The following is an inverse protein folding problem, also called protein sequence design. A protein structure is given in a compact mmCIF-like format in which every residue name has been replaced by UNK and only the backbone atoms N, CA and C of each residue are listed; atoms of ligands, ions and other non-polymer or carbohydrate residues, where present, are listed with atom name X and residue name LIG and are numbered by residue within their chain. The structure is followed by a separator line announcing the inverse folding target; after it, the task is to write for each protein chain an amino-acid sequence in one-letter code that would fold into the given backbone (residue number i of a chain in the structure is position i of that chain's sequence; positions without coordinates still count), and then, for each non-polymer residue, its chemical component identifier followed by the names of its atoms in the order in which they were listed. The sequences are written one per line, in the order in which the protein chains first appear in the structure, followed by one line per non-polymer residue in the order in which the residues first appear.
data_IF_835153888655
#
_entry.id   IF_835153888655
#
_cell.length_a   1.000
_cell.length_b   1.000
_cell.length_c   1.000
_cell.angle_alpha   90.00
_cell.angle_beta   90.00
_cell.angle_gamma   90.00
#
_symmetry.space_group_name_H-M   'P 1'
#
loop_
_entity.id
_entity.type
_entity.pdbx_description
1 polymer ?
#
# COMPACT_ATOMS: atom_id res chain seq x y z
N UNK A 1 0.49 -1.61 5.38
CA UNK A 1 0.89 -2.15 7.04
C UNK A 1 -0.28 -2.66 7.61
N UNK A 2 -0.12 -3.82 8.92
CA UNK A 2 -0.79 -4.27 9.59
C UNK A 2 -2.19 -3.22 10.39
N UNK A 3 -3.11 -3.62 10.98
CA UNK A 3 -3.73 -2.89 11.99
C UNK A 3 -2.75 -2.30 13.23
N UNK A 4 -1.69 -3.23 13.37
CA UNK A 4 -0.77 -2.66 14.47
C UNK A 4 0.39 -1.78 13.85
N UNK A 5 0.46 -1.44 12.38
CA UNK A 5 1.27 -0.84 12.23
C UNK A 5 2.64 -0.93 11.37
N UNK A 6 2.33 -2.62 11.75
CA UNK A 6 4.05 -3.45 10.82
C UNK A 6 4.08 -3.17 9.60
N UNK A 7 4.68 -3.18 9.09
CA UNK A 7 4.97 -2.61 7.12
C UNK A 7 5.25 -4.26 6.61
N UNK A 8 4.26 -4.81 5.98
CA UNK A 8 3.64 -5.98 5.39
C UNK A 8 4.26 -5.66 3.59
N UNK A 9 4.48 -4.88 3.31
CA UNK A 9 4.77 -4.85 1.99
C UNK A 9 5.33 -3.16 1.63
N UNK A 10 6.52 -2.79 0.84
CA UNK A 10 7.12 -1.47 0.43
C UNK A 10 7.04 -1.26 -0.84
N UNK A 11 7.41 -0.69 -1.39
CA UNK A 11 7.96 -0.32 -2.92
C UNK A 11 7.90 1.45 -2.84
N UNK A 12 9.10 1.11 -3.98
CA UNK A 12 9.22 2.79 -4.11
C UNK A 12 9.37 3.14 -6.54
N UNK A 13 9.17 1.66 -6.57
CA UNK A 13 8.89 1.75 -7.89
C UNK A 13 7.25 2.03 -8.41
N UNK A 14 7.22 2.95 -8.90
CA UNK A 14 5.97 3.27 -9.84
C UNK A 14 5.16 2.32 -10.80
N UNK A 15 5.65 1.69 -11.34
CA UNK A 15 5.32 0.07 -11.99
C UNK A 15 5.04 -0.87 -10.94
N UNK A 16 5.86 -1.34 -9.83
CA UNK A 16 5.24 -2.49 -8.83
C UNK A 16 4.14 -1.62 -8.37
N UNK A 17 3.90 -0.17 -7.90
CA UNK A 17 2.92 0.14 -7.06
C UNK A 17 1.83 0.14 -7.63
N UNK A 18 1.85 0.31 -8.98
CA UNK A 18 0.26 0.36 -9.70
C UNK A 18 -0.23 -0.64 -10.86
N UNK A 19 0.91 -2.02 -10.97
CA UNK A 19 0.53 -2.87 -11.77
C UNK A 19 0.11 -4.13 -10.98
N UNK A 20 1.31 -4.26 -9.83
CA UNK A 20 1.37 -5.54 -8.82
C UNK A 20 1.27 -5.11 -7.52
N UNK A 21 1.30 -3.91 -7.22
CA UNK A 21 0.85 -4.05 -5.48
C UNK A 21 1.04 -5.01 -4.17
N UNK A 22 0.11 -4.89 -3.29
CA UNK A 22 0.42 -5.63 -2.66
C UNK A 22 -0.73 -6.92 -2.69
N UNK A 23 -0.55 -8.47 -2.48
CA UNK A 23 -0.87 -9.66 -2.90
C UNK A 23 -1.67 -10.12 -1.92
N UNK A 24 -1.70 -9.56 -0.53
CA UNK A 24 -2.24 -10.29 0.20
C UNK A 24 -0.90 -11.14 1.34
N UNK A 25 -0.57 -11.08 0.86
CA UNK A 25 0.97 -12.21 1.09
C UNK A 25 2.29 -11.55 2.20
N UNK A 26 2.36 -11.98 3.20
CA UNK A 26 3.88 -11.11 4.13
C UNK A 26 5.26 -12.47 4.36
N UNK A 27 6.18 -12.35 3.95
CA UNK A 27 7.60 -12.78 3.72
C UNK A 27 6.92 -14.43 3.46
N UNK A 28 6.25 -14.55 1.84
CA UNK A 28 5.95 -15.75 1.58
C UNK A 28 4.63 -16.49 2.19
N UNK A 29 3.68 -15.91 3.32
CA UNK A 29 3.21 -16.41 4.01
C UNK A 29 1.16 -15.24 3.73
N UNK A 30 0.54 -15.99 3.43
CA UNK A 30 -0.71 -15.35 3.55
C UNK A 30 -0.69 -15.00 4.45
N UNK A 31 -1.36 -13.53 4.18
CA UNK A 31 -2.19 -12.99 5.51
C UNK A 31 -3.29 -13.20 6.23
N UNK A 32 -4.30 -12.74 7.07
CA UNK A 32 -5.03 -13.31 7.70
C UNK A 32 -6.21 -12.01 7.08
N UNK A 33 -7.12 -12.55 6.86
CA UNK A 33 -8.61 -12.11 5.99
C UNK A 33 -8.59 -10.55 6.79
N UNK A 34 -8.79 -9.36 6.87
CA UNK A 34 -8.66 -8.12 7.16
C UNK A 34 -8.24 -7.18 7.12
N UNK A 35 -8.58 -5.95 7.72
CA UNK A 35 -8.56 -4.57 7.46
C UNK A 35 -6.96 -4.43 7.52
N UNK A 36 -6.43 -3.57 6.24
CA UNK A 36 -5.06 -3.26 6.38
C UNK A 36 -4.41 -1.74 5.61
N UNK A 37 -3.90 -0.98 6.13
CA UNK A 37 -3.68 0.45 6.12
C UNK A 37 -2.45 0.32 4.96
N UNK A 38 -2.74 1.35 3.62
CA UNK A 38 -1.71 2.04 3.03
C UNK A 38 -1.51 3.58 3.44
N UNK A 39 -0.16 3.59 2.79
CA UNK A 39 0.21 5.03 2.66
C UNK A 39 1.34 5.19 1.10
N UNK A 40 1.05 6.44 0.91
CA UNK A 40 2.22 6.82 -0.08
C UNK A 40 2.78 8.18 0.13
N UNK A 41 4.00 8.41 0.02
CA UNK A 41 4.88 9.46 0.38
C UNK A 41 5.38 9.21 -1.21
N UNK A 42 5.27 11.03 -1.27
CA UNK A 42 6.16 11.73 -2.65
C UNK A 42 5.36 12.55 -3.46
N UNK A 43 6.37 13.26 -3.78
CA UNK A 43 5.94 14.47 -4.59
C UNK A 43 6.10 14.56 -6.10
N UNK A 44 5.49 15.32 -7.30
CA UNK A 44 6.03 15.74 -8.53
C UNK A 44 6.71 16.96 -8.48
N UNK A 45 7.54 16.63 -9.72
CA UNK A 45 8.74 17.94 -9.81
C UNK A 45 8.16 19.38 -9.83
N UNK A 46 6.86 19.57 -10.11
CA UNK A 46 6.06 20.87 -9.33
C UNK A 46 5.69 21.13 -8.05
N UNK A 47 6.13 19.63 -7.21
CA UNK A 47 5.92 20.00 -5.55
C UNK A 47 4.73 19.14 -5.64
N UNK A 48 3.88 19.34 -6.25
CA UNK A 48 2.40 18.56 -6.13
C UNK A 48 2.33 16.94 -4.94
N UNK A 49 1.97 16.53 -3.84
CA UNK A 49 1.61 15.55 -3.34
C UNK A 49 1.36 14.28 -4.65
N UNK A 50 2.08 13.25 -4.45
CA UNK A 50 1.95 11.93 -5.03
C UNK A 50 0.56 11.51 -4.58
N UNK A 51 -0.78 11.74 -5.39
CA UNK A 51 -2.18 10.72 -4.96
C UNK A 51 -2.95 9.99 -5.57
N UNK A 52 -3.40 8.78 -5.00
CA UNK A 52 -4.05 7.56 -5.78
C UNK A 52 -5.68 7.89 -5.11
N UNK A 53 -6.47 8.30 -6.39
CA UNK A 53 -8.19 8.65 -5.96
C UNK A 53 -8.43 10.04 -5.06
N UNK A 54 -7.15 11.01 -5.10
CA UNK A 54 -7.32 12.32 -4.39
C UNK A 54 -6.40 11.88 -2.62
N UNK A 55 -5.97 10.55 -2.72
CA UNK A 55 -6.01 10.16 -0.83
C UNK A 55 -4.19 9.87 -0.72
N UNK A 56 -3.82 10.23 0.07
CA UNK A 56 -2.22 9.74 0.67
C UNK A 56 -2.10 8.53 1.54
N UNK A 57 -3.79 8.08 1.70
CA UNK A 57 -3.77 6.78 2.65
C UNK A 57 -4.97 6.34 2.71
N UNK A 58 -5.45 4.55 3.17
CA UNK A 58 -6.37 4.23 3.15
C UNK A 58 -6.43 3.12 4.00
N UNK A 59 -7.60 2.51 3.68
CA UNK A 59 -7.61 1.09 3.73
C UNK A 59 -8.05 -0.21 3.20
N UNK A 60 -8.00 -1.23 2.80
CA UNK A 60 -8.21 -2.15 1.77
C UNK A 60 -8.70 -2.97 2.92
N UNK A 61 -9.67 -3.85 2.33
CA UNK A 61 -10.26 -5.15 3.06
C UNK A 61 -9.86 -6.33 2.44
N UNK A 62 -8.56 -7.27 2.91
CA UNK A 62 -8.10 -8.65 2.59
C UNK A 62 -9.27 -9.39 2.78
N UNK A 63 -9.99 -9.64 1.58
CA UNK A 63 -11.23 -10.89 1.28
C UNK A 63 -10.35 -12.31 0.77
N UNK A 64 -11.34 -13.62 1.85
CA UNK A 64 -10.72 -14.89 0.84
C UNK A 64 -11.66 -15.80 0.01
#
# INVERSE_FOLDING_TARGET
YSLTGVEVFWTGEVSAATETGWDGTYQGRPLPAGVYSWQLTGRYADGRPLKVNGKTFGQVTLVR
#
